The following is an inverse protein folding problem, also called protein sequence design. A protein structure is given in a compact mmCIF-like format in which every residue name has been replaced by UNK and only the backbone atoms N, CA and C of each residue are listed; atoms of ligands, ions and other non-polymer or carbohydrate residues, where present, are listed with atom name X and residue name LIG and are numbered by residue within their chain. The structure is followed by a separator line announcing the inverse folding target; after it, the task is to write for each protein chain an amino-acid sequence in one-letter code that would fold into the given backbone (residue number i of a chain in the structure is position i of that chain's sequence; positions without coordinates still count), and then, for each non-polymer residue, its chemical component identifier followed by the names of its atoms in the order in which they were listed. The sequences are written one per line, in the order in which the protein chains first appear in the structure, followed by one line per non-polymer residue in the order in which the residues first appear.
data_IF_340151839034
#
_entry.id   IF_340151839034
#
_cell.length_a   1.000
_cell.length_b   1.000
_cell.length_c   1.000
_cell.angle_alpha   90.00
_cell.angle_beta   90.00
_cell.angle_gamma   90.00
#
_symmetry.space_group_name_H-M   'P 1'
#
loop_
_entity.id
_entity.type
_entity.pdbx_description
1 polymer ?
#
# COMPACT_ATOMS: atom_id res chain seq x y z
N UNK A 1 -20.24 -7.74 15.68
CA UNK A 1 -19.21 -7.42 16.31
C UNK A 1 -18.02 -8.01 15.93
N UNK A 2 -17.97 -9.22 14.86
CA UNK A 2 -16.90 -9.81 14.22
C UNK A 2 -17.06 -10.28 12.68
N UNK A 3 -17.94 -9.37 12.29
CA UNK A 3 -18.80 -9.42 10.75
C UNK A 3 -17.95 -8.84 9.94
N UNK A 4 -16.97 -7.91 9.99
CA UNK A 4 -15.75 -7.21 9.31
C UNK A 4 -14.71 -8.21 8.84
N UNK A 5 -13.61 -7.84 7.68
CA UNK A 5 -12.72 -8.63 7.13
C UNK A 5 -11.83 -7.73 7.08
N UNK A 6 -10.68 -7.44 7.46
CA UNK A 6 -10.11 -8.48 8.04
C UNK A 6 -10.08 -8.23 9.59
N UNK A 7 -10.31 -8.82 10.44
CA UNK A 7 -9.95 -8.39 11.84
C UNK A 7 -8.80 -7.76 12.49
N UNK A 8 -8.58 -6.87 13.03
CA UNK A 8 -7.52 -6.27 13.69
C UNK A 8 -7.11 -7.53 15.09
N UNK A 9 -5.99 -7.54 14.94
CA UNK A 9 -5.21 -8.18 15.92
C UNK A 9 -4.29 -7.34 16.45
N UNK A 10 -4.07 -7.96 17.84
CA UNK A 10 -2.93 -7.62 18.60
C UNK A 10 -2.15 -8.42 19.40
N UNK A 11 -0.86 -8.52 20.04
CA UNK A 11 -0.09 -9.21 20.88
C UNK A 11 0.91 -8.47 21.82
N UNK A 12 0.87 -8.06 22.71
CA UNK A 12 1.84 -7.16 23.19
C UNK A 12 1.26 -5.49 22.16
N UNK A 13 2.79 -5.00 22.08
CA UNK A 13 2.94 -4.10 21.29
C UNK A 13 2.85 -4.52 19.68
N UNK A 14 2.58 -5.47 19.07
CA UNK A 14 2.63 -5.85 18.13
C UNK A 14 1.43 -5.36 17.54
N UNK A 15 0.95 -5.14 16.41
CA UNK A 15 -0.45 -5.37 15.67
C UNK A 15 -0.86 -5.78 14.04
N UNK A 16 -1.39 -6.33 13.74
CA UNK A 16 -1.68 -7.12 12.85
C UNK A 16 -3.37 -7.07 12.04
N UNK A 17 -3.25 -7.38 10.61
CA UNK A 17 -4.48 -7.75 10.29
C UNK A 17 -4.94 -9.40 9.98
N UNK A 18 -5.96 -10.22 10.68
CA UNK A 18 -6.13 -11.09 10.42
C UNK A 18 -7.13 -11.78 9.53
N UNK A 19 -7.03 -12.41 8.29
CA UNK A 19 -7.29 -13.02 7.17
C UNK A 19 -8.32 -13.99 7.54
N UNK A 20 -9.71 -13.76 7.45
CA UNK A 20 -10.36 -15.47 8.10
C UNK A 20 -10.22 -16.38 6.91
N UNK A 21 -10.43 -16.25 5.89
CA UNK A 21 -9.92 -17.02 4.35
C UNK A 21 -8.53 -17.20 4.89
N UNK A 22 -7.43 -17.24 5.67
CA UNK A 22 -6.32 -17.38 5.23
C UNK A 22 -5.81 -18.09 6.45
N UNK A 23 -6.73 -18.34 7.31
CA UNK A 23 -6.50 -18.46 9.07
C UNK A 23 -6.72 -20.37 8.54
N UNK A 24 -5.71 -20.93 9.62
CA UNK A 24 -5.52 -22.19 9.21
C UNK A 24 -5.12 -23.55 10.25
N UNK A 25 -4.19 -23.78 10.93
CA UNK A 25 -4.15 -24.96 12.08
C UNK A 25 -3.63 -23.72 13.21
N UNK A 26 -2.78 -22.83 12.70
CA UNK A 26 -2.34 -22.06 14.15
C UNK A 26 -0.57 -21.94 13.65
N UNK A 27 -0.25 -22.85 13.62
CA UNK A 27 1.36 -23.17 13.22
C UNK A 27 1.57 -22.97 11.58
N UNK A 28 0.47 -23.41 11.15
CA UNK A 28 0.19 -22.93 9.35
C UNK A 28 -0.10 -22.36 9.17
N UNK A 29 -0.68 -22.10 8.01
CA UNK A 29 -1.51 -20.68 7.20
C UNK A 29 -1.24 -19.41 7.78
N UNK A 30 -0.22 -18.90 7.02
CA UNK A 30 -0.21 -16.99 7.13
C UNK A 30 -1.01 -16.32 7.20
N UNK A 31 -1.95 -15.96 7.95
CA UNK A 31 -2.63 -15.31 7.97
C UNK A 31 -2.97 -14.10 8.59
N UNK A 32 -2.15 -13.56 8.80
CA UNK A 32 -1.81 -12.66 9.95
C UNK A 32 -0.84 -11.53 8.75
N UNK A 33 -1.84 -10.25 8.67
CA UNK A 33 -0.67 -9.43 7.64
C UNK A 33 -0.19 -7.92 8.52
N UNK A 34 0.74 -7.80 8.60
CA UNK A 34 1.46 -6.68 9.36
C UNK A 34 1.79 -5.63 8.20
N UNK A 35 2.63 -4.96 8.97
CA UNK A 35 3.13 -4.02 7.52
C UNK A 35 4.53 -4.70 6.74
N UNK A 36 4.78 -5.68 6.97
CA UNK A 36 6.64 -6.32 6.72
C UNK A 36 5.93 -7.43 6.26
N UNK A 37 5.24 -8.34 6.48
CA UNK A 37 4.83 -9.61 5.98
C UNK A 37 4.00 -10.00 6.66
N UNK A 38 3.39 -11.21 5.94
CA UNK A 38 2.49 -12.86 6.34
C UNK A 38 2.97 -13.45 7.05
N UNK A 39 2.13 -13.71 8.52
CA UNK A 39 2.97 -14.53 9.44
C UNK A 39 1.57 -15.23 9.90
N UNK A 40 1.94 -16.59 10.53
CA UNK A 40 1.34 -17.06 10.92
C UNK A 40 0.92 -17.26 12.84
N UNK A 41 -0.57 -17.26 13.36
CA UNK A 41 -0.86 -17.10 14.63
C UNK A 41 0.56 -17.16 16.03
N UNK A 42 1.18 -18.04 15.21
CA UNK A 42 1.94 -18.63 16.09
C UNK A 42 3.91 -17.99 16.13
N UNK A 43 4.09 -17.62 14.74
CA UNK A 43 4.90 -16.67 14.08
C UNK A 43 5.12 -15.13 14.68
N UNK A 44 3.90 -14.59 14.72
CA UNK A 44 3.05 -13.66 15.20
C UNK A 44 3.31 -13.20 16.87
N UNK A 45 3.19 -14.20 17.79
CA UNK A 45 3.51 -14.35 18.74
C UNK A 45 5.08 -14.22 19.28
N UNK A 46 5.92 -14.95 18.35
CA UNK A 46 7.18 -14.74 18.42
C UNK A 46 7.45 -13.27 17.95
N UNK A 47 7.20 -12.05 17.66
CA UNK A 47 7.92 -11.33 17.23
C UNK A 47 8.16 -10.30 18.33
N UNK A 48 7.65 -10.75 19.26
CA UNK A 48 7.54 -10.16 20.75
C UNK A 48 8.07 -10.89 22.17
N UNK A 49 7.84 -12.00 21.70
CA UNK A 49 8.60 -12.86 22.62
C UNK A 49 9.20 -14.75 22.98
N UNK A 50 9.48 -15.02 23.32
CA UNK A 50 10.10 -16.63 23.32
C UNK A 50 8.99 -17.22 23.79
N UNK A 51 7.55 -16.79 23.83
CA UNK A 51 6.21 -17.69 23.85
C UNK A 51 6.19 -18.56 22.71
N UNK A 52 6.47 -20.03 23.53
CA UNK A 52 5.75 -21.26 21.76
C UNK A 52 4.16 -21.59 21.64
N UNK A 53 4.20 -22.30 21.07
CA UNK A 53 2.93 -22.20 19.83
C UNK A 53 2.22 -22.57 20.37
N UNK A 54 1.67 -22.87 21.60
CA UNK A 54 0.45 -23.37 22.66
C UNK A 54 -0.54 -22.41 22.91
N UNK A 55 0.06 -21.57 23.28
CA UNK A 55 -0.26 -20.07 23.55
C UNK A 55 -0.58 -18.96 23.16
N UNK A 56 -0.68 -18.76 21.28
CA UNK A 56 -1.34 -17.76 20.90
C UNK A 56 -2.99 -17.75 20.51
N UNK A 57 -3.50 -18.52 21.12
CA UNK A 57 -5.25 -18.77 20.98
C UNK A 57 -5.84 -17.38 22.56
N UNK A 58 -4.58 -17.71 23.61
CA UNK A 58 -5.29 -16.79 24.49
C UNK A 58 -4.54 -15.71 24.49
N UNK A 59 -3.20 -15.27 23.88
CA UNK A 59 -2.48 -13.94 23.97
C UNK A 59 -3.02 -12.93 22.94
N UNK A 60 -3.15 -13.47 21.91
CA UNK A 60 -3.64 -13.01 20.44
C UNK A 60 -4.90 -12.40 20.52
N UNK A 61 -5.25 -11.20 20.70
CA UNK A 61 -6.27 -10.37 21.33
C UNK A 61 -7.02 -9.76 19.87
N UNK A 62 -8.24 -9.86 19.40
CA UNK A 62 -9.00 -8.82 18.64
C UNK A 62 -10.13 -8.38 19.53
N UNK A 63 -10.00 -6.89 19.13
CA UNK A 63 -10.67 -6.22 19.64
C UNK A 63 -11.08 -6.46 21.82
N UNK A 64 -9.89 -6.69 22.05
CA UNK A 64 -9.49 -7.30 23.43
C UNK A 64 -10.10 -8.50 23.88
N UNK A 65 -10.72 -9.15 22.99
CA UNK A 65 -11.13 -10.90 23.09
C UNK A 65 -9.94 -12.08 22.60
N UNK A 66 -9.63 -12.68 23.14
CA UNK A 66 -8.64 -14.18 22.76
C UNK A 66 -9.33 -14.36 21.28
N UNK A 67 -8.06 -15.03 20.44
CA UNK A 67 -8.48 -16.05 19.54
C UNK A 67 -9.34 -17.29 20.05
N UNK A 68 -9.41 -17.47 20.94
CA UNK A 68 -9.60 -18.89 21.67
C UNK A 68 -11.27 -18.08 22.04
N UNK A 69 -11.47 -17.49 22.24
CA UNK A 69 -13.24 -16.95 22.07
C UNK A 69 -13.26 -16.53 21.16
N UNK A 70 -13.04 -15.93 19.68
CA UNK A 70 -13.08 -16.84 18.55
C UNK A 70 -13.35 -18.18 17.91
N UNK A 71 -12.90 -18.64 18.65
CA UNK A 71 -12.88 -20.00 17.66
C UNK A 71 -13.98 -20.77 18.52
N UNK A 72 -14.05 -20.62 19.71
CA UNK A 72 -15.67 -21.11 20.28
C UNK A 72 -16.77 -20.95 20.02
N UNK A 73 -16.91 -19.12 19.17
CA UNK A 73 -17.81 -18.54 18.88
C UNK A 73 -17.78 -19.02 16.89
N UNK A 74 -16.96 -19.93 16.89
CA UNK A 74 -16.94 -20.19 15.49
C UNK A 74 -17.05 -19.25 14.41
N UNK A 75 -16.15 -18.08 15.00
CA UNK A 75 -15.64 -16.80 13.93
C UNK A 75 -14.64 -16.85 13.28
N UNK A 76 -13.75 -17.96 13.83
CA UNK A 76 -12.45 -18.44 12.94
C UNK A 76 -12.35 -19.93 13.37
N UNK A 77 -12.43 -20.76 12.41
CA UNK A 77 -12.62 -22.39 11.85
C UNK A 77 -10.69 -22.49 12.28
N UNK A 78 -10.61 -23.35 13.15
CA UNK A 78 -8.97 -24.33 13.33
C UNK A 78 -9.06 -25.57 12.31
N UNK A 79 -8.11 -25.14 11.08
CA UNK A 79 -8.06 -26.24 10.59
C UNK A 79 -7.42 -27.45 11.76
N UNK A 80 -8.02 -29.23 10.59
CA UNK A 80 -7.16 -30.04 11.31
C UNK A 80 -6.05 -30.19 11.11
N UNK A 81 -5.39 -30.55 12.00
CA UNK A 81 -3.93 -31.10 11.97
C UNK A 81 -3.18 -32.16 10.90
N UNK A 82 -4.80 -32.59 10.35
CA UNK A 82 -4.38 -33.73 9.44
C UNK A 82 -4.76 -32.86 7.78
N UNK A 83 -5.04 -31.73 7.85
CA UNK A 83 -5.54 -31.28 6.84
C UNK A 83 -4.92 -31.18 5.99
N UNK A 84 -4.71 -31.62 4.77
CA UNK A 84 -4.26 -31.71 3.25
C UNK A 84 -4.11 -29.95 2.18
N UNK A 85 -4.61 -29.08 2.80
CA UNK A 85 -4.93 -27.92 1.79
C UNK A 85 -3.56 -27.44 1.62
N UNK A 86 -3.53 -26.41 0.48
CA UNK A 86 -2.14 -25.44 0.34
C UNK A 86 -1.72 -24.54 1.63
N UNK A 87 -2.86 -23.98 2.52
CA UNK A 87 -2.64 -23.07 3.76
C UNK A 87 -2.02 -23.98 4.45
N UNK A 88 -2.28 -25.22 4.69
CA UNK A 88 -1.89 -26.51 5.94
C UNK A 88 -0.43 -26.68 5.50
N UNK A 89 -0.32 -27.09 4.23
CA UNK A 89 0.26 -28.09 3.32
C UNK A 89 2.14 -27.21 4.21
N UNK A 90 3.09 -28.28 4.05
CA UNK A 90 4.49 -27.71 4.26
C UNK A 90 5.70 -27.91 2.88
N UNK A 91 4.73 -27.64 2.20
CA UNK A 91 5.27 -27.60 0.58
C UNK A 91 5.85 -26.42 0.60
N UNK A 92 7.42 -26.47 0.41
CA UNK A 92 8.23 -24.93 0.08
C UNK A 92 7.21 -23.78 -0.76
N UNK A 93 7.03 -24.29 -2.13
CA UNK A 93 6.01 -23.67 -3.28
C UNK A 93 4.49 -22.95 -2.38
N UNK A 94 4.18 -23.66 -1.87
CA UNK A 94 3.16 -23.25 -1.13
C UNK A 94 3.50 -22.49 0.06
N UNK A 95 4.23 -22.52 0.67
CA UNK A 95 4.54 -21.58 1.77
C UNK A 95 5.46 -20.21 1.22
N UNK A 96 6.14 -20.18 0.25
CA UNK A 96 6.16 -18.89 -0.56
C UNK A 96 5.05 -18.23 -1.08
N UNK A 97 4.08 -18.62 -1.79
CA UNK A 97 2.27 -18.22 -2.04
C UNK A 97 1.90 -17.46 -0.92
N UNK A 98 2.14 -18.35 0.28
CA UNK A 98 1.78 -17.24 1.53
C UNK A 98 2.31 -15.95 1.82
N UNK A 99 3.54 -15.50 1.10
CA UNK A 99 4.20 -14.82 1.68
C UNK A 99 3.84 -13.34 1.52
N UNK A 100 2.77 -13.36 0.05
CA UNK A 100 2.74 -12.08 -0.29
C UNK A 100 0.86 -11.98 -0.29
N UNK A 101 0.39 -10.34 -1.15
CA UNK A 101 -0.86 -10.19 -0.26
C UNK A 101 -1.53 -10.95 -2.07
N UNK A 102 -2.45 -11.25 -1.53
CA UNK A 102 -3.55 -11.74 -2.73
C UNK A 102 -4.22 -10.75 -3.55
N UNK A 103 -3.87 -9.68 -3.25
CA UNK A 103 -4.77 -8.31 -4.20
C UNK A 103 -3.56 -7.39 -4.69
N UNK A 104 -3.71 -7.06 -6.04
CA UNK A 104 -3.31 -5.69 -5.81
C UNK A 104 -2.70 -4.38 -5.19
N UNK A 105 -1.49 -3.90 -4.83
CA UNK A 105 -1.27 -2.70 -3.94
C UNK A 105 -1.85 -1.45 -4.35
N UNK A 106 -2.31 -1.58 -5.73
CA UNK A 106 -2.62 -0.45 -6.09
C UNK A 106 -4.10 0.00 -6.70
N UNK A 107 -4.75 -0.97 -6.88
CA UNK A 107 -6.18 -1.37 -7.36
C UNK A 107 -6.77 -2.04 -6.13
N UNK A 108 -6.51 -2.76 -5.55
CA UNK A 108 -6.88 -3.27 -4.56
C UNK A 108 -7.71 -5.09 -5.12
N UNK A 109 -7.93 -4.97 -7.00
CA UNK A 109 -8.43 -6.38 -6.87
C UNK A 109 -7.48 -7.51 -6.93
N UNK A 110 -7.70 -8.88 -7.20
CA UNK A 110 -7.30 -10.20 -7.28
C UNK A 110 -6.77 -9.96 -8.67
N UNK A 111 -6.18 -11.17 -9.26
CA UNK A 111 -5.94 -11.36 -10.70
C UNK A 111 -4.37 -12.19 -11.10
N UNK A 112 -3.94 -12.05 -12.22
CA UNK A 112 -2.37 -11.98 -12.47
C UNK A 112 -1.64 -11.00 -11.69
N UNK A 113 -0.90 -11.22 -10.91
CA UNK A 113 0.10 -10.62 -9.83
C UNK A 113 1.71 -11.09 -9.52
N UNK A 114 2.46 -9.92 -9.47
CA UNK A 114 3.06 -10.09 -9.38
C UNK A 114 4.57 -10.00 -7.76
N UNK A 115 4.55 -10.73 -7.60
CA UNK A 115 4.96 -10.75 -6.03
C UNK A 115 6.20 -9.96 -5.66
N UNK A 116 6.50 -8.91 -4.53
CA UNK A 116 7.62 -8.32 -4.36
C UNK A 116 8.74 -9.73 -3.80
N UNK A 117 10.13 -9.75 -3.79
CA UNK A 117 10.74 -10.62 -2.54
C UNK A 117 11.31 -10.18 -1.58
N UNK A 118 10.79 -9.05 -0.77
CA UNK A 118 11.07 -7.95 0.37
C UNK A 118 10.36 -7.56 0.72
N UNK A 119 8.95 -7.85 0.35
CA UNK A 119 7.52 -6.81 1.32
C UNK A 119 6.63 -7.82 0.87
N UNK A 120 5.83 -7.96 1.68
CA UNK A 120 4.55 -8.75 1.30
C UNK A 120 3.78 -8.15 -0.08
N UNK A 121 3.64 -6.97 -0.19
CA UNK A 121 2.86 -6.39 -1.75
C UNK A 121 2.90 -7.27 -2.93
N UNK A 122 1.90 -6.74 -3.38
CA UNK A 122 1.87 -7.54 -5.20
C UNK A 122 1.17 -6.43 -6.10
N UNK A 123 1.44 -7.17 -7.03
CA UNK A 123 0.88 -5.65 -8.53
C UNK A 123 0.40 -6.49 -9.54
N UNK A 124 -0.86 -5.89 -10.01
CA UNK A 124 -0.67 -6.37 -11.50
C UNK A 124 0.65 -5.59 -12.40
N UNK A 125 1.01 -6.36 -13.27
CA UNK A 125 2.44 -5.71 -14.36
C UNK A 125 1.83 -3.94 -14.82
N UNK A 126 0.63 -4.07 -14.93
CA UNK A 126 0.11 -2.28 -15.47
C UNK A 126 -0.19 -1.58 -14.29
N UNK A 127 -0.53 -2.05 -13.29
CA UNK A 127 -0.67 -1.07 -12.04
C UNK A 127 0.94 -0.78 -11.48
N UNK A 128 1.89 -1.70 -11.73
CA UNK A 128 3.28 -1.03 -10.87
C UNK A 128 4.07 0.27 -11.89
N UNK A 129 4.53 0.82 -11.24
CA UNK A 129 5.25 1.92 -11.80
C UNK A 129 6.88 1.42 -11.34
N UNK A 130 7.81 1.49 -12.27
CA UNK A 130 7.81 1.03 -13.97
C UNK A 130 6.94 -0.57 -13.76
N UNK A 131 6.78 -1.13 -15.00
CA UNK A 131 6.03 -2.20 -15.05
C UNK A 131 7.23 -2.96 -15.00
N UNK A 132 6.55 -4.51 -13.82
CA UNK A 132 7.79 -5.52 -13.32
C UNK A 132 8.54 -5.90 -14.78
N UNK A 133 9.40 -6.42 -14.70
CA UNK A 133 10.34 -7.12 -15.92
C UNK A 133 9.70 -8.41 -15.78
N UNK A 134 9.87 -9.18 -17.06
CA UNK A 134 9.62 -10.13 -17.06
C UNK A 134 10.26 -11.79 -17.03
N UNK A 135 11.59 -11.32 -16.53
CA UNK A 135 12.15 -12.25 -15.78
C UNK A 135 11.93 -12.87 -14.29
N UNK A 136 12.37 -14.13 -14.24
CA UNK A 136 11.98 -15.34 -13.13
C UNK A 136 13.39 -14.54 -12.55
N UNK A 137 13.82 -13.76 -12.56
CA UNK A 137 14.66 -13.24 -11.32
C UNK A 137 14.60 -12.11 -10.14
N UNK A 138 15.10 -12.74 -8.84
CA UNK A 138 14.65 -11.33 -7.79
C UNK A 138 14.32 -10.62 -8.32
N UNK A 139 13.07 -9.87 -7.79
CA UNK A 139 12.76 -8.73 -8.10
C UNK A 139 12.07 -7.93 -6.76
N UNK A 140 12.37 -6.35 -6.43
CA UNK A 140 12.12 -5.51 -5.72
C UNK A 140 11.00 -4.34 -6.42
N UNK A 141 9.70 -4.36 -5.66
CA UNK A 141 8.82 -3.43 -5.99
C UNK A 141 9.53 -1.70 -5.74
N UNK A 142 9.16 -0.75 -6.67
CA UNK A 142 9.91 0.66 -6.51
C UNK A 142 9.50 0.92 -5.04
N UNK A 143 8.29 1.02 -4.12
CA UNK A 143 8.63 1.14 -2.68
C UNK A 143 10.10 0.39 -1.81
N UNK A 144 10.31 -0.82 -2.57
CA UNK A 144 11.59 -1.43 -1.40
C UNK A 144 12.59 -0.77 -2.21
N UNK A 145 12.59 -0.28 -3.19
CA UNK A 145 14.31 -0.10 -3.84
C UNK A 145 14.32 1.46 -3.38
N UNK A 146 13.37 2.08 -2.95
CA UNK A 146 13.49 3.30 -2.76
C UNK A 146 13.70 3.59 -0.76
N UNK A 147 12.98 2.27 -0.15
CA UNK A 147 13.18 2.40 0.91
C UNK A 147 14.73 2.15 1.13
N UNK A 148 15.42 1.07 0.55
CA UNK A 148 16.71 0.47 -0.05
C UNK A 148 17.20 1.70 -0.01
N UNK A 149 17.36 2.31 -0.99
CA UNK A 149 18.26 3.32 -1.56
C UNK A 149 18.40 4.42 -0.47
N UNK A 150 17.31 4.74 0.38
CA UNK A 150 17.46 5.65 1.93
C UNK A 150 18.59 5.60 2.40
N UNK A 151 18.64 4.09 2.72
CA UNK A 151 19.70 3.67 3.49
C UNK A 151 21.79 4.27 3.31
N UNK A 152 21.63 4.48 2.43
CA UNK A 152 22.71 4.83 1.53
C UNK A 152 23.27 6.54 1.43
N UNK A 153 21.56 7.48 1.14
CA UNK A 153 22.18 8.66 1.21
C UNK A 153 21.73 9.30 2.17
N UNK A 154 23.24 10.18 2.26
CA UNK A 154 23.46 11.03 3.38
C UNK A 154 21.96 11.79 3.90
N UNK A 155 22.05 12.11 5.41
CA UNK A 155 21.20 12.96 5.85
C UNK A 155 20.70 14.27 5.55
N UNK A 156 20.98 14.96 4.61
CA UNK A 156 20.94 16.39 4.44
C UNK A 156 19.29 16.20 3.60
N UNK A 157 18.77 16.86 4.91
CA UNK A 157 17.85 17.64 4.58
C UNK A 157 17.73 18.76 3.39
N UNK A 158 16.64 19.06 1.98
CA UNK A 158 17.08 19.61 1.49
C UNK A 158 15.54 20.57 1.53
N UNK A 159 15.37 21.98 0.99
CA UNK A 159 14.01 22.71 0.80
C UNK A 159 13.23 22.01 -0.35
N UNK A 160 11.68 22.28 -0.36
CA UNK A 160 11.16 21.87 -1.16
C UNK A 160 11.31 22.35 -2.80
N UNK A 161 11.97 23.65 -2.43
CA UNK A 161 12.48 24.72 -4.07
C UNK A 161 13.59 23.80 -4.40
N UNK A 162 14.83 23.02 -3.78
CA UNK A 162 16.09 22.39 -4.17
C UNK A 162 15.26 21.08 -4.72
N UNK A 163 14.21 20.34 -4.37
CA UNK A 163 13.81 19.11 -4.99
C UNK A 163 12.90 19.41 -5.76
N UNK A 164 11.96 20.61 -6.22
CA UNK A 164 11.42 20.63 -7.29
C UNK A 164 12.37 21.11 -8.18
N UNK A 165 14.01 21.99 -8.57
CA UNK A 165 14.50 22.23 -9.56
C UNK A 165 15.49 21.10 -9.89
N UNK A 166 15.47 20.15 -9.50
CA UNK A 166 16.03 19.02 -9.86
C UNK A 166 15.42 18.60 -10.89
N UNK A 167 16.35 17.76 -11.45
CA UNK A 167 16.02 17.02 -12.75
C UNK A 167 15.21 15.79 -12.45
N UNK A 168 14.40 15.46 -13.21
CA UNK A 168 13.32 14.55 -12.40
C UNK A 168 14.32 12.90 -12.87
N UNK A 169 14.94 12.40 -13.85
CA UNK A 169 15.98 11.52 -13.61
C UNK A 169 16.78 11.05 -12.44
N UNK A 170 16.68 12.22 -11.85
CA UNK A 170 17.82 12.28 -10.44
C UNK A 170 16.97 11.42 -9.17
N UNK A 171 15.63 11.51 -9.39
CA UNK A 171 14.53 11.94 -8.48
C UNK A 171 13.34 10.90 -9.15
N UNK A 172 13.59 9.78 -9.86
CA UNK A 172 12.78 9.08 -10.95
C UNK A 172 11.64 8.46 -9.73
N UNK A 173 12.67 7.49 -8.99
CA UNK A 173 12.01 6.18 -8.06
C UNK A 173 11.67 7.27 -7.31
N UNK A 174 11.61 8.51 -6.71
CA UNK A 174 10.55 8.91 -5.27
C UNK A 174 9.56 9.34 -5.96
N UNK A 175 9.49 9.99 -7.50
CA UNK A 175 8.51 10.30 -8.25
C UNK A 175 7.22 8.93 -8.74
N UNK A 176 7.94 8.12 -8.53
CA UNK A 176 7.10 6.71 -9.13
C UNK A 176 6.79 6.04 -7.47
N UNK A 177 7.23 6.45 -6.39
CA UNK A 177 6.92 5.57 -5.27
C UNK A 177 5.53 6.67 -4.43
N UNK A 178 6.22 7.85 -4.88
CA UNK A 178 5.31 9.17 -4.26
C UNK A 178 3.50 8.84 -4.96
N UNK A 179 3.58 8.34 -6.74
CA UNK A 179 2.76 8.73 -7.58
C UNK A 179 2.14 7.56 -7.21
N UNK A 180 3.07 5.71 -6.79
CA UNK A 180 2.46 4.65 -6.57
C UNK A 180 1.29 5.12 -4.92
N UNK A 181 1.96 5.59 -3.82
CA UNK A 181 1.43 5.65 -2.85
C UNK A 181 0.13 6.63 -2.95
N UNK A 182 -0.08 7.36 -4.17
CA UNK A 182 -1.27 8.15 -4.36
C UNK A 182 -2.27 7.37 -5.24
N UNK A 183 -1.96 6.81 -5.87
CA UNK A 183 -2.84 5.84 -6.66
C UNK A 183 -3.40 4.32 -5.50
N UNK A 184 -2.77 4.12 -5.06
CA UNK A 184 -3.15 3.16 -3.62
C UNK A 184 -4.19 3.41 -2.73
N UNK A 185 -4.32 5.17 -2.43
CA UNK A 185 -5.11 5.82 -1.49
C UNK A 185 -6.42 6.25 -1.98
N UNK A 186 -6.01 6.42 -3.46
CA UNK A 186 -7.33 6.81 -4.19
C UNK A 186 -8.42 5.34 -4.38
N UNK A 187 -8.86 4.78 -3.63
CA UNK A 187 -9.94 3.77 -3.82
C UNK A 187 -10.61 3.72 -4.46
N UNK A 188 -11.69 4.91 -4.06
CA UNK A 188 -12.98 5.20 -5.22
C UNK A 188 -12.46 5.73 -6.34
N UNK A 189 -11.29 5.72 -6.90
CA UNK A 189 -11.06 5.87 -8.15
C UNK A 189 -11.07 7.30 -9.08
N UNK A 190 -11.41 8.36 -7.96
CA UNK A 190 -11.55 9.53 -8.04
C UNK A 190 -10.81 10.55 -8.94
N UNK A 191 -9.68 10.71 -8.32
CA UNK A 191 -8.19 11.14 -8.67
C UNK A 191 -7.65 10.04 -9.75
N UNK A 192 -7.55 9.00 -10.25
CA UNK A 192 -7.12 8.10 -10.61
C UNK A 192 -7.69 8.19 -12.81
N UNK A 193 -9.02 8.63 -12.49
CA UNK A 193 -9.51 8.78 -13.36
C UNK A 193 -10.00 10.23 -13.95
N UNK A 194 -10.15 9.58 -15.69
CA UNK A 194 -10.07 11.08 -16.38
C UNK A 194 -11.73 11.65 -16.28
N UNK A 195 -12.03 12.87 -15.15
CA UNK A 195 -13.01 13.21 -15.10
C UNK A 195 -14.16 13.96 -16.21
N UNK A 196 -13.12 14.65 -17.08
CA UNK A 196 -13.70 15.23 -18.14
C UNK A 196 -14.70 14.09 -18.94
N UNK A 197 -14.32 12.93 -18.78
CA UNK A 197 -15.08 12.06 -19.67
C UNK A 197 -16.29 11.22 -18.74
N UNK A 198 -16.34 11.76 -17.64
CA UNK A 198 -17.44 10.94 -16.62
C UNK A 198 -18.13 11.80 -16.23
N UNK A 199 -17.68 13.65 -15.90
CA UNK A 199 -18.67 14.02 -14.92
C UNK A 199 -18.84 15.54 -15.84
N UNK A 200 -20.50 15.83 -15.90
CA UNK A 200 -21.01 16.30 -16.54
C UNK A 200 -20.71 18.29 -16.60
N UNK A 201 -20.56 18.81 -17.61
CA UNK A 201 -20.09 20.34 -17.68
C UNK A 201 -18.57 20.56 -17.09
N UNK A 202 -17.94 19.22 -16.95
CA UNK A 202 -16.73 19.53 -15.97
C UNK A 202 -15.53 20.50 -17.10
N UNK A 203 -15.98 20.08 -18.08
CA UNK A 203 -14.93 20.88 -19.30
C UNK A 203 -14.98 22.14 -19.30
N UNK A 204 -16.21 22.75 -19.42
CA UNK A 204 -17.27 24.30 -19.02
C UNK A 204 -16.12 24.76 -17.92
N UNK A 205 -16.30 24.54 -16.67
CA UNK A 205 -15.19 24.89 -15.79
C UNK A 205 -14.01 25.15 -15.53
N UNK A 206 -13.36 23.86 -16.21
CA UNK A 206 -12.32 23.34 -15.63
C UNK A 206 -10.91 23.40 -17.52
N UNK A 207 -9.92 24.00 -17.40
CA UNK A 207 -9.15 24.23 -19.09
C UNK A 207 -8.49 23.73 -18.66
N UNK A 208 -7.55 23.04 -18.00
CA UNK A 208 -6.76 21.79 -18.47
C UNK A 208 -6.81 20.84 -17.05
N UNK A 209 -7.62 19.94 -17.47
CA UNK A 209 -8.21 18.86 -16.62
C UNK A 209 -6.86 18.04 -16.73
N UNK A 210 -6.94 17.27 -15.41
CA UNK A 210 -5.51 16.19 -14.97
C UNK A 210 -5.62 15.25 -13.95
N UNK A 211 -5.30 14.24 -14.08
CA UNK A 211 -5.64 12.89 -13.29
C UNK A 211 -4.47 11.79 -12.77
N UNK A 212 -4.44 10.87 -12.14
CA UNK A 212 -3.28 10.22 -11.55
C UNK A 212 -2.94 9.51 -12.56
N UNK A 213 -3.82 8.45 -13.33
CA UNK A 213 -3.44 7.73 -14.80
C UNK A 213 -2.28 8.41 -16.10
N UNK A 214 -3.20 10.04 -15.93
CA UNK A 214 -2.07 11.09 -17.33
C UNK A 214 -0.88 11.67 -16.51
N UNK A 215 -0.96 11.62 -15.34
CA UNK A 215 0.53 11.58 -14.65
C UNK A 215 0.88 10.66 -14.22
N UNK A 216 0.76 9.11 -14.85
CA UNK A 216 1.51 8.13 -14.72
C UNK A 216 2.27 7.75 -16.34
N UNK A 217 1.13 8.23 -17.28
CA UNK A 217 1.87 8.30 -18.34
C UNK A 217 2.54 9.28 -18.94
N UNK A 218 2.22 10.47 -18.61
CA UNK A 218 3.08 11.57 -18.98
C UNK A 218 4.94 10.91 -18.39
N UNK A 219 4.79 10.68 -16.51
CA UNK A 219 5.71 9.59 -16.33
C UNK A 219 7.04 8.77 -16.86
N UNK A 220 5.68 8.04 -17.40
CA UNK A 220 6.26 7.33 -18.21
C UNK A 220 6.78 7.17 -19.41
N UNK A 221 6.21 8.44 -20.05
CA UNK A 221 6.63 8.68 -21.56
C UNK A 221 7.64 9.70 -21.71
N UNK A 222 8.35 10.13 -20.19
CA UNK A 222 9.68 10.68 -19.96
C UNK A 222 9.14 12.63 -20.28
N UNK A 223 7.96 13.00 -20.31
CA UNK A 223 7.56 14.36 -20.40
C UNK A 223 7.67 15.27 -19.70
N UNK A 224 8.31 14.83 -18.57
CA UNK A 224 9.00 15.46 -17.42
C UNK A 224 10.29 15.64 -17.12
N UNK A 225 10.93 16.36 -17.01
CA UNK A 225 12.18 17.26 -17.34
C UNK A 225 12.72 17.56 -15.37
N UNK A 226 11.94 17.85 -14.86
CA UNK A 226 11.88 18.48 -13.30
C UNK A 226 10.80 17.99 -12.77
N UNK A 227 11.45 17.35 -11.52
CA UNK A 227 10.46 17.12 -10.62
C UNK A 227 9.42 18.42 -9.93
N UNK A 228 9.42 19.56 -10.64
CA UNK A 228 8.50 20.57 -10.11
C UNK A 228 7.45 20.22 -11.12
N UNK A 229 7.61 19.86 -12.95
CA UNK A 229 6.80 19.57 -13.61
C UNK A 229 5.74 18.29 -13.12
N UNK A 230 6.31 17.54 -12.49
CA UNK A 230 5.47 16.10 -11.97
C UNK A 230 4.76 16.81 -10.97
N UNK A 231 5.19 17.56 -9.92
CA UNK A 231 4.48 18.01 -8.65
C UNK A 231 3.19 18.98 -9.11
N UNK A 232 3.60 19.85 -9.72
CA UNK A 232 2.57 21.26 -10.90
C UNK A 232 1.38 20.11 -11.16
N UNK A 233 1.62 19.00 -12.04
CA UNK A 233 0.22 18.34 -12.73
C UNK A 233 -0.39 17.44 -11.49
N UNK A 234 0.24 16.84 -10.33
CA UNK A 234 -0.16 16.64 -9.08
C UNK A 234 -1.42 17.20 -8.54
N UNK A 235 -0.43 18.26 -8.19
CA UNK A 235 -1.41 19.59 -7.19
C UNK A 235 -2.56 20.47 -8.51
N UNK A 236 -2.49 19.80 -9.52
CA UNK A 236 -3.23 20.82 -10.34
C UNK A 236 -4.84 20.10 -10.36
N UNK A 237 -4.35 18.41 -10.19
CA UNK A 237 -5.33 17.32 -9.46
C UNK A 237 -6.82 18.18 -8.67
N UNK A 238 -5.90 18.41 -7.85
CA UNK A 238 -6.24 18.98 -6.33
C UNK A 238 -6.98 20.14 -6.55
N UNK A 239 -6.32 21.37 -7.46
CA UNK A 239 -6.54 22.98 -7.40
C UNK A 239 -8.08 22.82 -8.86
N UNK A 240 -8.23 21.68 -9.59
CA UNK A 240 -9.20 21.58 -10.34
C UNK A 240 -10.05 21.18 -9.41
N UNK A 241 -10.00 20.23 -8.77
CA UNK A 241 -10.49 19.37 -8.00
C UNK A 241 -11.75 20.99 -6.77
N UNK A 242 -11.18 21.43 -6.00
CA UNK A 242 -11.15 22.84 -5.08
C UNK A 242 -12.34 23.81 -5.68
N UNK A 243 -11.61 23.82 -7.29
CA UNK A 243 -12.62 24.92 -8.44
C UNK A 243 -13.66 24.51 -8.52
N UNK A 244 -13.54 23.22 -9.09
CA UNK A 244 -15.33 22.23 -9.15
C UNK A 244 -16.12 22.28 -8.27
N UNK A 245 -15.71 21.16 -7.12
CA UNK A 245 -16.63 20.88 -6.17
C UNK A 245 -16.64 21.97 -4.99
N UNK A 246 -16.50 23.26 -4.93
CA UNK A 246 -16.85 24.52 -4.22
C UNK A 246 -17.54 23.83 -3.00
N UNK A 247 -17.23 23.91 -1.87
CA UNK A 247 -18.49 23.52 -0.44
C UNK A 247 -18.84 22.41 -0.78
N UNK A 248 -18.74 21.22 -1.42
CA UNK A 248 -19.16 19.87 -1.45
C UNK A 248 -18.01 18.80 -0.92
N UNK A 249 -19.00 17.84 -0.24
CA UNK A 249 -18.07 16.46 -0.12
C UNK A 249 -16.56 16.17 -0.91
N UNK A 250 -17.07 16.04 -1.99
CA UNK A 250 -15.69 15.80 -2.83
C UNK A 250 -14.46 17.05 -2.93
N UNK A 251 -15.17 18.07 -2.50
CA UNK A 251 -14.04 19.33 -2.59
C UNK A 251 -13.35 18.88 -1.07
N UNK A 252 -14.00 18.74 -0.39
CA UNK A 252 -13.33 18.32 1.55
C UNK A 252 -12.77 16.92 1.21
N UNK A 253 -12.92 16.12 0.65
CA UNK A 253 -12.19 14.85 -0.02
C UNK A 253 -10.86 15.61 -0.76
N UNK A 254 -10.66 16.10 -1.60
CA UNK A 254 -9.90 16.49 -2.40
C UNK A 254 -8.80 16.90 -1.38
N UNK A 255 -9.10 18.40 -0.77
CA UNK A 255 -8.49 18.54 0.30
C UNK A 255 -7.68 18.01 1.03
N UNK A 256 -8.37 16.62 1.53
CA UNK A 256 -7.85 15.70 2.78
C UNK A 256 -6.91 14.81 2.09
N UNK A 257 -6.70 14.25 0.11
CA UNK A 257 -6.08 13.80 -0.51
C UNK A 257 -4.74 14.92 -0.64
N UNK A 258 -5.26 16.08 -0.29
CA UNK A 258 -3.87 17.15 -1.18
C UNK A 258 -2.63 17.09 0.28
N UNK A 259 -3.32 17.17 1.57
CA UNK A 259 -2.81 16.90 2.45
C UNK A 259 -1.82 15.73 2.69
N UNK A 260 -2.07 14.62 2.39
CA UNK A 260 -1.43 13.29 2.05
C UNK A 260 -0.73 13.53 1.20
N UNK A 261 -1.03 13.95 -0.09
CA UNK A 261 0.24 14.01 -0.33
C UNK A 261 1.26 14.94 -0.49
N UNK A 262 0.86 16.08 0.14
CA UNK A 262 1.84 16.96 0.48
C UNK A 262 3.29 16.55 1.61
N UNK A 263 2.60 15.88 2.57
CA UNK A 263 3.04 14.48 3.90
C UNK A 263 4.27 13.60 3.09
N UNK A 264 3.80 12.81 2.29
CA UNK A 264 4.05 12.16 1.62
C UNK A 264 5.26 12.66 0.78
N UNK A 265 4.81 13.74 -0.09
CA UNK A 265 6.28 14.16 -0.70
C UNK A 265 7.28 14.98 0.22
N UNK A 266 6.91 15.34 1.39
CA UNK A 266 8.09 15.65 2.35
C UNK A 266 8.97 14.76 2.86
N UNK A 267 7.79 13.67 2.99
CA UNK A 267 8.78 11.84 3.66
C UNK A 267 10.07 11.71 2.54
N UNK A 268 9.40 11.84 1.01
CA UNK A 268 9.94 11.10 0.07
C UNK A 268 10.85 11.96 -0.34
N UNK A 269 11.07 12.85 -0.30
CA UNK A 269 12.19 13.71 -0.39
C UNK A 269 12.86 14.20 0.24
N UNK A 270 13.21 14.21 1.51
CA UNK A 270 13.38 14.64 3.04
C UNK A 270 13.20 16.06 2.89
N UNK A 271 11.99 16.79 2.57
CA UNK A 271 12.18 17.90 2.94
C UNK A 271 11.58 18.29 4.24
N UNK A 272 11.57 19.77 4.46
CA UNK A 272 11.94 20.88 5.77
C UNK A 272 10.54 21.44 5.44
N UNK A 273 9.47 21.33 6.44
CA UNK A 273 8.20 22.18 6.79
C UNK A 273 8.93 23.92 6.64
N UNK A 274 7.86 24.33 5.43
CA UNK A 274 8.54 25.40 5.47
C UNK A 274 7.90 25.74 6.61
N UNK A 275 9.11 26.97 7.44
CA UNK A 275 8.88 28.10 8.73
C UNK A 275 7.70 28.50 8.57
N UNK A 276 6.68 28.42 9.38
CA UNK A 276 5.57 29.11 8.92
C UNK A 276 6.23 30.93 9.53
#
# INVERSE_FOLDING_TARGET
MFEGEPLTVQCGSIRGRLYKVRFASGSKGKCIRTAKSWLTPTEFVQQETNITDAKWRKVILCNSWPLSFLIAKKVLRVHSVLCECRLCSSNEQDQLEQCNDDWCFICGEDGDLVCCDECPRSFHRPCHIPPPPSSGDKWLCTLCVWENCQAWRYDDQITEQQALDRPITTYMTECQALLMKLLSEDKQRIFTSDSSTTVERYTECIKKPMWLERVKLNLQSGDYKFVREFVSDVRLIFDNCATFNKNNEFGRMGARFRNMFEEEFRHTFKTQSASS
#
